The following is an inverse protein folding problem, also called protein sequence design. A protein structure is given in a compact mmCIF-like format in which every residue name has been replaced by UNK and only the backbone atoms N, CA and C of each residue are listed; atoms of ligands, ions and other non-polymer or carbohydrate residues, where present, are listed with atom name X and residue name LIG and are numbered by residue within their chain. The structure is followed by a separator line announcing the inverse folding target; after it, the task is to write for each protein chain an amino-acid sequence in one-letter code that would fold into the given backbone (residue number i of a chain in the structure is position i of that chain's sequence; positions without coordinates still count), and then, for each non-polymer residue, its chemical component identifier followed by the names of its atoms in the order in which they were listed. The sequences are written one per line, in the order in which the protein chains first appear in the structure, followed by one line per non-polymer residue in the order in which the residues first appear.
data_IF_617259211913
#
_entry.id   IF_617259211913
#
_cell.length_a   1.000
_cell.length_b   1.000
_cell.length_c   1.000
_cell.angle_alpha   90.00
_cell.angle_beta   90.00
_cell.angle_gamma   90.00
#
_symmetry.space_group_name_H-M   'P 1'
#
loop_
_entity.id
_entity.type
_entity.pdbx_description
1 polymer ?
#
# COMPACT_ATOMS: atom_id res chain seq x y z
N UNK A 1 -14.85 -3.22 -2.81
CA UNK A 1 -14.49 -4.63 -2.57
C UNK A 1 -13.22 -4.51 -1.67
N UNK A 2 -14.02 -4.98 -0.45
CA UNK A 2 -12.58 -4.79 0.78
C UNK A 2 -12.39 -6.08 0.73
N UNK A 3 -10.94 -6.75 0.62
CA UNK A 3 -10.45 -8.14 1.04
C UNK A 3 -10.24 -7.63 2.33
N UNK A 4 -10.42 -9.39 3.07
CA UNK A 4 -9.66 -9.48 4.12
C UNK A 4 -8.43 -10.42 4.83
N UNK A 5 -7.29 -9.80 4.97
CA UNK A 5 -6.02 -10.13 5.06
C UNK A 5 -6.05 -11.43 6.19
N UNK A 6 -6.48 -10.54 7.42
CA UNK A 6 -6.41 -11.26 8.74
C UNK A 6 -7.15 -10.95 9.44
N UNK A 7 -7.94 -12.14 10.23
CA UNK A 7 -9.23 -12.54 10.96
C UNK A 7 -8.89 -12.01 12.25
N UNK A 8 -7.69 -12.34 13.04
CA UNK A 8 -7.33 -11.51 14.28
C UNK A 8 -5.89 -12.42 14.57
N UNK A 9 -5.68 -11.06 15.54
CA UNK A 9 -6.45 -10.50 17.12
C UNK A 9 -6.86 -8.55 15.55
N UNK A 10 -6.05 -8.68 14.70
CA UNK A 10 -6.43 -7.33 14.21
C UNK A 10 -6.78 -7.63 12.87
N UNK A 11 -8.11 -7.02 12.44
CA UNK A 11 -8.80 -7.21 11.04
C UNK A 11 -8.25 -6.52 9.93
N UNK A 12 -7.35 -6.96 9.07
CA UNK A 12 -6.61 -6.11 8.14
C UNK A 12 -7.64 -6.44 6.87
N UNK A 13 -7.45 -5.08 6.17
CA UNK A 13 -8.50 -5.05 4.99
C UNK A 13 -8.04 -4.49 4.00
N UNK A 14 -7.59 -4.69 2.98
CA UNK A 14 -7.18 -3.88 1.46
C UNK A 14 -9.22 -3.04 1.26
N UNK A 15 -8.61 -1.93 0.77
CA UNK A 15 -9.40 -1.44 0.06
C UNK A 15 -9.03 -0.73 -1.02
N UNK A 16 -10.59 -0.04 -2.39
CA UNK A 16 -9.77 0.85 -2.82
C UNK A 16 -10.12 2.09 -2.85
N UNK A 17 -10.69 2.44 -1.47
CA UNK A 17 -11.33 3.47 -1.12
C UNK A 17 -9.96 3.97 -0.18
N UNK A 18 -10.54 5.53 0.01
CA UNK A 18 -9.13 6.12 1.43
C UNK A 18 -10.26 5.58 2.58
N UNK A 19 -9.87 5.33 3.55
CA UNK A 19 -10.63 5.00 4.75
C UNK A 19 -11.16 6.03 4.66
N UNK A 20 -12.29 6.61 6.20
CA UNK A 20 -13.04 7.21 6.13
C UNK A 20 -12.25 7.80 7.53
N UNK A 21 -11.64 7.00 8.07
CA UNK A 21 -10.85 7.49 9.15
C UNK A 21 -8.90 7.28 8.98
N UNK A 22 -8.46 8.06 9.02
CA UNK A 22 -7.03 8.34 8.68
C UNK A 22 -6.11 7.58 9.84
N UNK A 23 -6.65 7.41 10.75
CA UNK A 23 -5.64 6.43 11.89
C UNK A 23 -6.05 5.12 11.71
N UNK A 24 -7.09 4.59 11.07
CA UNK A 24 -6.96 3.28 10.79
C UNK A 24 -6.04 2.82 9.05
N UNK A 25 -5.83 4.17 8.42
CA UNK A 25 -4.70 4.02 7.20
C UNK A 25 -3.43 3.44 7.99
N UNK A 26 -3.06 2.09 7.43
CA UNK A 26 -1.21 2.00 7.46
C UNK A 26 -0.89 2.39 6.02
N UNK A 27 -0.09 3.49 6.40
CA UNK A 27 0.71 3.95 4.92
C UNK A 27 2.45 3.53 5.27
N UNK A 28 2.80 3.24 3.96
CA UNK A 28 4.34 2.44 3.77
C UNK A 28 4.70 3.86 2.86
N UNK A 29 6.54 4.21 3.08
CA UNK A 29 6.83 4.69 2.77
C UNK A 29 7.81 3.97 1.26
N UNK A 30 8.01 2.72 1.26
CA UNK A 30 8.66 1.93 0.57
C UNK A 30 8.22 0.61 0.10
N UNK A 31 8.30 0.08 -1.21
CA UNK A 31 7.52 -0.99 -1.89
C UNK A 31 8.00 -2.19 -0.91
N UNK A 32 9.33 -2.01 -0.64
CA UNK A 32 10.19 -3.19 -0.20
C UNK A 32 9.47 -3.39 1.75
N UNK A 33 9.27 -2.35 2.40
CA UNK A 33 8.53 -2.40 3.43
C UNK A 33 7.10 -2.84 3.42
N UNK A 34 6.20 -1.96 3.00
CA UNK A 34 4.81 -3.07 2.08
C UNK A 34 4.96 -4.32 2.27
N UNK A 35 5.83 -4.76 0.92
CA UNK A 35 5.69 -6.42 0.94
C UNK A 35 6.38 -7.31 2.39
N UNK A 36 7.18 -6.70 2.99
CA UNK A 36 7.83 -7.39 3.80
C UNK A 36 6.55 -7.33 5.11
N UNK A 37 5.79 -6.37 5.12
CA UNK A 37 4.55 -6.43 6.03
C UNK A 37 3.50 -7.29 5.17
N UNK A 38 3.05 -7.33 4.26
CA UNK A 38 2.00 -8.08 3.78
C UNK A 38 2.59 -9.55 4.11
N UNK A 39 3.81 -10.05 3.66
CA UNK A 39 4.16 -11.61 3.82
C UNK A 39 4.20 -12.02 5.09
N UNK A 40 4.48 -10.72 6.55
CA UNK A 40 4.55 -11.33 7.81
C UNK A 40 2.98 -10.93 8.01
N UNK A 41 1.94 -10.94 7.31
CA UNK A 41 0.72 -11.31 7.64
C UNK A 41 0.08 -13.03 7.18
N UNK A 42 -0.44 -13.83 8.57
CA UNK A 42 -1.21 -14.60 8.35
C UNK A 42 -2.18 -14.96 6.72
N UNK A 43 -2.24 -14.48 5.72
CA UNK A 43 -2.73 -14.52 4.33
C UNK A 43 -3.31 -15.97 4.73
N UNK A 44 -4.81 -16.58 4.31
CA UNK A 44 -4.99 -17.86 4.12
C UNK A 44 -4.78 -17.79 2.74
N UNK A 45 -4.49 -19.01 2.19
CA UNK A 45 -4.43 -19.59 0.99
C UNK A 45 -5.64 -19.44 0.23
N UNK A 46 -6.77 -19.07 0.88
CA UNK A 46 -8.43 -18.89 0.28
C UNK A 46 -8.28 -17.73 -0.42
N UNK A 47 -7.40 -16.24 -0.14
CA UNK A 47 -7.78 -15.53 -0.27
C UNK A 47 -6.67 -14.84 -1.77
N UNK A 48 -6.19 -15.86 -1.80
CA UNK A 48 -5.16 -15.79 -3.36
C UNK A 48 -5.71 -15.10 -4.09
N UNK A 49 -6.65 -15.88 -4.84
CA UNK A 49 -7.41 -15.67 -5.76
C UNK A 49 -8.13 -14.51 -6.37
N UNK A 50 -8.53 -13.90 -5.17
CA UNK A 50 -9.07 -12.42 -4.93
C UNK A 50 -8.20 -11.45 -4.98
N UNK A 51 -7.01 -11.63 -4.36
CA UNK A 51 -5.73 -10.61 -4.49
C UNK A 51 -5.36 -10.97 -5.89
N UNK A 52 -5.32 -11.56 -6.87
CA UNK A 52 -5.55 -11.68 -8.13
C UNK A 52 -6.38 -11.10 -8.95
N UNK A 53 -7.45 -11.29 -8.75
CA UNK A 53 -8.37 -10.60 -9.18
C UNK A 53 -8.43 -9.19 -8.90
N UNK A 54 -8.31 -8.37 -7.77
CA UNK A 54 -7.99 -6.99 -7.22
C UNK A 54 -6.47 -6.60 -7.83
N UNK A 55 -5.65 -7.24 -8.50
CA UNK A 55 -4.71 -6.79 -8.87
C UNK A 55 -5.23 -6.43 -10.31
N UNK A 56 -5.46 -7.16 -11.41
CA UNK A 56 -6.38 -7.56 -12.37
C UNK A 56 -7.10 -6.43 -12.70
N UNK A 57 -8.07 -6.14 -11.60
CA UNK A 57 -8.96 -4.69 -11.53
C UNK A 57 -8.20 -3.34 -11.57
N UNK A 58 -6.75 -3.54 -10.73
CA UNK A 58 -6.27 -2.18 -11.12
C UNK A 58 -5.26 -2.05 -12.30
N UNK A 59 -5.80 -3.03 -13.50
CA UNK A 59 -4.70 -3.12 -14.35
C UNK A 59 -3.16 -3.29 -14.10
N UNK A 60 -3.18 -4.33 -12.90
CA UNK A 60 -1.53 -5.12 -13.00
C UNK A 60 -1.78 -6.06 -13.94
N UNK A 61 -0.43 -6.70 -14.63
CA UNK A 61 -0.41 -7.74 -15.36
C UNK A 61 -0.53 -8.47 -14.66
N UNK A 62 -0.99 -10.29 -15.00
CA UNK A 62 -1.52 -11.21 -14.43
C UNK A 62 0.26 -12.21 -14.12
N UNK A 63 0.08 -11.69 -12.56
CA UNK A 63 1.17 -12.31 -11.78
C UNK A 63 1.40 -13.83 -12.52
N UNK A 64 3.27 -14.03 -12.45
CA UNK A 64 3.44 -15.08 -12.91
C UNK A 64 3.33 -16.30 -11.47
N UNK A 65 3.22 -15.49 -10.46
CA UNK A 65 3.40 -16.34 -8.72
C UNK A 65 3.02 -15.71 -7.95
N UNK A 66 2.90 -16.26 -7.01
CA UNK A 66 2.56 -15.53 -5.71
C UNK A 66 3.53 -14.48 -4.65
N UNK A 67 5.16 -14.41 -5.40
CA UNK A 67 5.67 -13.68 -5.18
C UNK A 67 5.60 -12.10 -5.88
N UNK A 68 5.27 -12.77 -7.04
CA UNK A 68 4.75 -11.29 -8.07
C UNK A 68 3.34 -10.68 -7.18
N UNK A 69 2.75 -11.42 -6.75
CA UNK A 69 1.23 -10.92 -6.29
C UNK A 69 1.43 -9.94 -4.97
N UNK A 70 2.66 -10.47 -4.37
CA UNK A 70 2.54 -9.66 -3.18
C UNK A 70 3.58 -8.13 -3.51
N UNK A 71 4.37 -8.23 -4.83
CA UNK A 71 5.15 -6.83 -5.08
C UNK A 71 4.15 -6.53 -5.58
N UNK A 72 3.32 -6.89 -6.66
CA UNK A 72 1.63 -5.79 -7.29
C UNK A 72 1.36 -4.92 -6.20
N UNK A 73 0.59 -6.03 -4.71
CA UNK A 73 0.28 -5.30 -3.93
C UNK A 73 0.99 -4.58 -3.08
N UNK A 74 1.97 -4.11 -2.69
CA UNK A 74 3.06 -3.28 -2.42
C UNK A 74 3.15 -2.52 -3.14
N UNK A 75 3.56 -2.46 -4.42
CA UNK A 75 3.03 -0.92 -5.07
C UNK A 75 1.92 -0.43 -5.45
N UNK A 76 0.83 -1.07 -5.22
CA UNK A 76 -0.40 -0.08 -5.08
C UNK A 76 -0.55 0.33 -4.10
N UNK A 77 -0.26 -0.15 -2.68
CA UNK A 77 -0.17 0.13 -1.69
C UNK A 77 0.55 1.48 -1.16
N UNK A 78 1.95 1.26 -1.98
CA UNK A 78 3.22 2.80 -2.38
C UNK A 78 2.49 4.01 -3.22
N UNK A 79 1.82 3.51 -4.18
CA UNK A 79 1.09 4.33 -5.09
C UNK A 79 0.33 4.40 -4.39
N UNK A 80 -0.48 4.34 -3.23
CA UNK A 80 -1.99 5.18 -3.06
C UNK A 80 -3.16 4.65 -4.06
N UNK A 81 -3.29 3.66 -4.89
CA UNK A 81 -4.04 3.26 -5.19
C UNK A 81 -5.06 2.32 -4.73
N UNK A 82 -4.58 1.32 -3.76
CA UNK A 82 -4.59 0.86 -3.07
C UNK A 82 -4.50 1.42 -1.28
N UNK A 83 -5.51 1.02 -0.24
CA UNK A 83 -5.41 1.25 1.15
C UNK A 83 -5.65 0.41 1.73
N UNK A 84 -4.58 0.24 2.75
CA UNK A 84 -4.92 -1.51 3.99
C UNK A 84 -5.16 -0.37 5.55
N UNK A 85 -6.58 -1.22 5.57
CA UNK A 85 -6.92 -0.16 6.26
C UNK A 85 -7.16 -1.61 7.87
N UNK A 86 -6.58 -0.98 9.01
CA UNK A 86 -6.61 -1.89 10.20
C UNK A 86 -8.44 -1.89 11.38
N UNK A 87 -9.55 -2.84 10.83
CA UNK A 87 -10.77 -2.62 11.60
C UNK A 87 -10.75 -3.21 12.67
N UNK A 88 -10.68 -2.46 13.53
CA UNK A 88 -11.31 -2.54 14.83
C UNK A 88 -12.51 -3.49 15.03
N UNK A 89 -12.89 -4.44 15.03
CA UNK A 89 -13.97 -4.99 15.34
C UNK A 89 -14.61 -4.33 16.59
N UNK A 90 -15.35 -3.97 16.40
CA UNK A 90 -16.68 -3.26 17.71
C UNK A 90 -16.71 -4.73 18.47
N UNK A 91 -16.30 -5.04 19.72
CA UNK A 91 -16.55 -6.14 20.29
C UNK A 91 -17.47 -5.36 21.42
N UNK A 92 -18.59 -6.25 20.37
CA UNK A 92 -20.23 -6.50 21.37
C UNK A 92 -20.56 -4.87 21.93
N UNK A 93 -21.26 -4.45 20.69
CA UNK A 93 -22.34 -3.24 21.04
C UNK A 93 -23.56 -3.74 20.34
N UNK A 94 -24.25 -4.50 21.63
CA UNK A 94 -26.14 -4.30 20.91
C UNK A 94 -26.80 -3.90 20.60
N UNK A 95 -26.59 -2.46 19.64
CA UNK A 95 -27.68 -1.32 19.42
C UNK A 95 -28.74 -2.11 18.36
N UNK A 96 -29.48 -2.65 19.24
CA UNK A 96 -30.92 -3.24 18.67
C UNK A 96 -31.70 -1.80 19.07
N UNK A 97 -31.90 -0.60 18.18
CA UNK A 97 -33.24 0.31 19.00
C UNK A 97 -34.31 -0.74 18.10
N UNK A 98 -35.31 -1.27 19.29
CA UNK A 98 -36.89 -1.08 19.11
C UNK A 98 -37.13 -0.07 20.50
N UNK A 99 -38.19 0.50 20.45
CA UNK A 99 -38.86 1.48 21.33
C UNK A 99 -39.87 0.55 21.56
N UNK A 100 -40.19 0.42 22.80
CA UNK A 100 -41.35 1.15 23.53
C UNK A 100 -41.52 0.57 25.11
N UNK A 101 -41.99 1.68 25.92
CA UNK A 101 -42.28 1.22 27.40
C UNK A 101 -41.36 1.70 28.52
N UNK A 102 -41.16 2.72 29.11
CA UNK A 102 -40.82 3.11 30.37
C UNK A 102 -42.05 2.57 31.24
N UNK A 103 -41.96 2.66 32.79
CA UNK A 103 -42.23 3.10 33.80
C UNK A 103 -40.81 3.94 34.70
N UNK A 104 -40.19 4.20 34.95
CA UNK A 104 -39.82 5.46 36.42
C UNK A 104 -38.94 4.53 37.55
N UNK A 105 -39.49 5.43 38.88
CA UNK A 105 -38.04 5.29 39.39
C UNK A 105 -37.53 4.57 40.80
N UNK A 106 -36.41 4.51 41.18
CA UNK A 106 -36.03 3.67 42.63
C UNK A 106 -35.04 4.60 42.97
N UNK A 107 -34.65 5.37 43.98
CA UNK A 107 -33.56 5.78 44.49
C UNK A 107 -32.87 5.10 45.26
N UNK A 108 -31.53 4.36 45.34
CA UNK A 108 -30.95 4.04 46.04
C UNK A 108 -29.59 4.41 46.37
N UNK A 109 -29.26 4.41 47.84
CA UNK A 109 -28.76 5.46 48.53
C UNK A 109 -26.90 5.97 48.43
N UNK A 110 -26.85 6.93 49.01
CA UNK A 110 -25.42 7.68 48.84
C UNK A 110 -24.78 6.86 50.16
N UNK A 111 -23.49 6.82 49.96
CA UNK A 111 -22.30 6.87 50.69
C UNK A 111 -20.94 6.32 49.82
N UNK A 112 -19.94 6.97 49.89
CA UNK A 112 -19.35 7.99 51.04
C UNK A 112 -18.14 8.64 50.24
N UNK A 113 -17.88 9.45 50.55
CA UNK A 113 -16.65 9.92 49.82
C UNK A 113 -15.81 9.19 50.70
N UNK A 114 -14.02 9.29 49.99
CA UNK A 114 -12.92 9.40 50.85
C UNK A 114 -11.51 9.32 49.25
N UNK A 115 -10.80 9.99 49.62
CA UNK A 115 -9.30 10.54 48.74
C UNK A 115 -8.59 9.45 48.66
N UNK A 116 -8.14 9.25 47.75
CA UNK A 116 -6.75 9.92 47.62
C UNK A 116 -5.83 9.28 46.13
N UNK A 117 -5.37 10.04 45.62
CA UNK A 117 -4.23 10.04 44.22
C UNK A 117 -2.56 10.66 45.67
N UNK A 118 -1.54 9.75 45.28
CA UNK A 118 -0.84 9.65 43.89
C UNK A 118 0.08 9.06 44.49
N UNK A 119 1.78 8.74 43.86
CA UNK A 119 2.19 9.32 42.72
C UNK A 119 2.66 8.62 41.74
N UNK A 120 2.93 9.17 40.57
CA UNK A 120 3.68 8.79 39.59
C UNK A 120 5.69 9.36 40.11
N UNK A 121 6.59 8.09 39.36
CA UNK A 121 7.75 8.02 39.28
C UNK A 121 7.95 9.19 38.31
N UNK A 122 9.07 9.79 38.87
CA UNK A 122 9.84 10.82 38.16
C UNK A 122 10.59 10.44 36.99
N UNK A 123 10.73 11.54 35.68
CA UNK A 123 11.45 11.42 34.89
C UNK A 123 12.80 11.33 35.26
N UNK A 124 13.92 10.49 34.95
CA UNK A 124 15.14 11.00 35.27
C UNK A 124 15.81 11.66 33.97
N UNK A 125 16.19 12.71 34.62
CA UNK A 125 16.77 14.00 33.87
C UNK A 125 17.98 13.53 32.42
N UNK A 126 18.15 14.12 31.37
CA UNK A 126 19.03 15.05 30.67
C UNK A 126 20.27 14.40 31.07
N UNK A 127 20.84 14.53 29.65
CA UNK A 127 22.41 14.84 29.10
C UNK A 127 22.27 15.50 27.68
N UNK A 128 22.59 16.70 27.96
CA UNK A 128 22.19 18.00 26.26
C UNK A 128 23.83 17.69 25.74
N UNK A 129 23.52 17.74 24.82
CA UNK A 129 24.16 18.21 23.44
C UNK A 129 25.74 18.18 23.18
N UNK A 130 26.94 17.82 21.96
CA UNK A 130 26.66 18.08 20.69
C UNK A 130 27.90 18.16 19.71
N UNK A 131 28.10 17.82 18.82
CA UNK A 131 27.45 18.28 17.26
C UNK A 131 28.76 16.93 16.79
N UNK A 132 28.25 16.77 15.13
CA UNK A 132 29.33 16.91 13.71
C UNK A 132 30.60 15.52 13.62
N UNK A 133 30.08 14.59 12.74
CA UNK A 133 30.56 14.38 11.56
C UNK A 133 29.74 13.74 10.44
N UNK A 134 29.59 14.67 9.16
CA UNK A 134 29.70 14.45 7.91
C UNK A 134 30.28 15.90 7.54
N UNK A 135 31.18 15.17 6.61
CA UNK A 135 30.49 14.56 5.37
C UNK A 135 31.76 13.58 4.58
N UNK A 136 31.68 13.56 3.20
CA UNK A 136 32.51 13.07 2.23
C UNK A 136 31.96 11.40 1.88
N UNK A 137 30.95 11.15 1.37
CA UNK A 137 31.48 10.23 -0.77
C UNK A 137 30.37 10.93 -1.79
N UNK A 138 30.38 12.42 -2.06
CA UNK A 138 30.21 12.48 -3.52
C UNK A 138 31.20 12.36 -4.04
N UNK A 139 31.47 10.81 -4.95
CA UNK A 139 32.19 10.93 -6.15
C UNK A 139 31.53 9.59 -6.97
N UNK A 140 30.41 8.78 -6.78
CA UNK A 140 29.73 7.61 -7.87
C UNK A 140 28.69 7.41 -7.98
N UNK A 141 28.06 8.53 -8.23
CA UNK A 141 26.93 9.42 -9.26
C UNK A 141 27.28 9.00 -10.45
N UNK A 142 28.23 9.42 -10.79
CA UNK A 142 29.02 10.19 -12.91
C UNK A 142 29.22 8.84 -13.65
N UNK A 143 29.84 7.47 -12.97
CA UNK A 143 29.90 6.52 -13.73
C UNK A 143 29.42 5.31 -13.71
N UNK A 144 27.84 5.55 -13.70
CA UNK A 144 26.68 4.71 -13.87
C UNK A 144 25.98 4.81 -14.89
N UNK A 145 25.93 5.87 -15.41
CA UNK A 145 25.06 6.43 -16.39
C UNK A 145 24.99 6.19 -17.66
N UNK A 146 26.25 6.19 -17.98
CA UNK A 146 26.71 5.69 -19.68
C UNK A 146 26.46 4.15 -19.73
N UNK A 147 26.65 3.38 -19.05
CA UNK A 147 26.20 1.79 -18.95
C UNK A 147 24.47 1.09 -18.85
N UNK A 148 24.12 2.47 -18.58
CA UNK A 148 22.00 2.10 -19.04
C UNK A 148 21.81 2.59 -20.06
N UNK A 149 22.58 3.55 -20.75
CA UNK A 149 22.61 3.54 -22.30
C UNK A 149 23.03 2.85 -23.12
N UNK A 150 23.69 2.44 -23.00
CA UNK A 150 24.17 1.09 -24.02
C UNK A 150 23.35 -0.42 -23.69
N UNK A 151 23.12 -0.51 -22.29
CA UNK A 151 22.12 -1.90 -22.32
C UNK A 151 20.45 -1.33 -22.52
N UNK A 152 19.99 -0.37 -23.18
CA UNK A 152 18.82 -0.12 -23.47
C UNK A 152 18.76 0.20 -25.18
N UNK A 153 19.74 0.17 -26.07
CA UNK A 153 19.83 -0.20 -27.14
C UNK A 153 19.86 -1.53 -27.52
N UNK A 154 20.51 -2.63 -26.95
CA UNK A 154 20.81 -3.88 -27.26
C UNK A 154 19.76 -4.60 -27.03
N UNK A 155 18.70 -3.76 -25.96
CA UNK A 155 17.72 -4.51 -25.88
C UNK A 155 17.05 -4.88 -27.09
N UNK A 156 16.77 -2.94 -27.67
CA UNK A 156 15.97 -2.82 -28.53
C UNK A 156 16.33 -3.73 -30.07
N UNK A 157 17.50 -3.95 -30.25
CA UNK A 157 17.80 -4.92 -31.69
C UNK A 157 17.16 -5.95 -31.47
N UNK A 158 16.93 -6.62 -30.33
CA UNK A 158 16.61 -7.89 -30.19
C UNK A 158 14.44 -8.24 -29.73
N UNK A 159 14.25 -7.06 -29.72
CA UNK A 159 13.05 -7.20 -29.66
C UNK A 159 11.91 -7.23 -30.74
N UNK A 160 11.40 -8.26 -30.91
CA UNK A 160 10.48 -8.65 -31.55
C UNK A 160 8.83 -7.89 -31.49
N UNK A 161 8.48 -7.38 -32.68
CA UNK A 161 7.07 -6.49 -32.33
C UNK A 161 5.96 -7.55 -31.98
N UNK A 162 5.27 -7.71 -30.69
CA UNK A 162 4.57 -8.49 -30.45
C UNK A 162 3.08 -8.59 -31.15
N UNK A 163 2.85 -8.35 -31.95
CA UNK A 163 1.80 -8.00 -32.58
C UNK A 163 1.56 -7.23 -34.27
N UNK A 164 1.00 -8.41 -35.23
CA UNK A 164 0.89 -7.74 -36.39
C UNK A 164 0.12 -6.34 -36.82
N UNK A 165 -0.37 -5.84 -35.66
CA UNK A 165 -1.27 -4.75 -36.20
C UNK A 165 0.10 -2.98 -35.95
N UNK A 166 1.05 -3.75 -35.24
CA UNK A 166 2.79 -3.05 -34.84
C UNK A 166 3.22 -3.16 -36.65
N UNK A 167 3.21 -4.03 -36.97
CA UNK A 167 4.14 -4.21 -38.17
C UNK A 167 3.31 -3.51 -39.68
N UNK A 168 1.59 -3.68 -39.80
CA UNK A 168 1.07 -2.71 -40.04
C UNK A 168 0.73 -1.41 -40.02
N UNK A 169 1.37 -0.65 -39.14
CA UNK A 169 1.30 0.81 -39.13
C UNK A 169 2.27 1.19 -38.54
N UNK A 170 3.64 0.05 -38.89
CA UNK A 170 5.02 0.52 -39.66
C UNK A 170 5.23 0.61 -40.67
N UNK A 171 4.91 -0.43 -41.80
CA UNK A 171 5.19 -0.23 -43.19
C UNK A 171 3.98 1.02 -43.46
N UNK A 172 2.88 1.66 -43.04
CA UNK A 172 1.90 2.66 -43.72
C UNK A 172 2.63 3.53 -43.35
N UNK A 173 3.49 3.84 -41.93
CA UNK A 173 4.60 4.59 -42.02
C UNK A 173 5.62 5.13 -43.04
N UNK A 174 6.37 3.90 -43.52
CA UNK A 174 7.54 4.22 -44.60
C UNK A 174 6.99 4.45 -45.75
N UNK A 175 5.74 4.10 -46.02
CA UNK A 175 5.16 4.22 -47.54
C UNK A 175 4.77 5.93 -46.89
N UNK A 176 3.89 6.02 -45.93
CA UNK A 176 4.30 7.64 -45.95
C UNK A 176 5.47 8.10 -46.14
N UNK A 177 6.47 8.29 -45.39
CA UNK A 177 7.79 9.03 -45.68
C UNK A 177 8.16 8.71 -46.66
N UNK A 178 8.16 7.19 -47.75
CA UNK A 178 8.78 7.12 -49.05
C UNK A 178 7.87 8.20 -50.14
N UNK A 179 6.70 8.27 -49.81
CA UNK A 179 5.59 9.61 -50.84
C UNK A 179 5.59 10.92 -50.25
N UNK A 180 5.76 11.06 -48.95
CA UNK A 180 5.94 12.73 -48.69
C UNK A 180 7.92 13.24 -49.18
N UNK A 181 8.56 12.19 -49.34
CA UNK A 181 10.13 12.73 -49.78
C UNK A 181 9.89 12.76 -51.75
N UNK A 182 9.33 14.01 -52.39
CA UNK A 182 9.39 14.22 -53.70
C UNK A 182 9.56 15.33 -53.27
N UNK A 183 11.45 15.56 -53.12
CA UNK A 183 11.74 17.60 -53.38
C UNK A 183 11.49 17.51 -54.54
N UNK A 184 10.95 19.23 -54.73
CA UNK A 184 10.52 20.02 -55.94
C UNK A 184 11.51 19.66 -57.21
#
# INVERSE_FOLDING_TARGET
MDICLSTHPVRLALSRFPPADASQAITFAAQREAEQFLRAQAVPPTALPALRDLLAANGAAAPAGDDAIWRGLALLLVTRRLHLVRRTVPSGGRSGATADEAPAPVPGPKRGAVSATPPVPPPSGSKTAEPAAEPVVERTAALDQDVQAAGLEQAHAGAKPFCAVCEQRRQERERQQAAGEQPA
#
